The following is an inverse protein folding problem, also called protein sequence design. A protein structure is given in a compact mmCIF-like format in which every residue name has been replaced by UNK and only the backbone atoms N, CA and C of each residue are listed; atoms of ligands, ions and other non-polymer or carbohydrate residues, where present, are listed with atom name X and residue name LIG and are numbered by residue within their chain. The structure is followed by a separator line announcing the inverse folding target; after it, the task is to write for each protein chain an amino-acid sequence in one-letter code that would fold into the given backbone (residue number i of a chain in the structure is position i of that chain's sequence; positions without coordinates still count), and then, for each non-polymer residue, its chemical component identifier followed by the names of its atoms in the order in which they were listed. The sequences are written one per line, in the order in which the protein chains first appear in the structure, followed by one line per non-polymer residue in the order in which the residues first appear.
data_IF_655332468912
#
_entry.id   IF_655332468912
#
_cell.length_a   1.000
_cell.length_b   1.000
_cell.length_c   1.000
_cell.angle_alpha   90.00
_cell.angle_beta   90.00
_cell.angle_gamma   90.00
#
_symmetry.space_group_name_H-M   'P 1'
#
loop_
_entity.id
_entity.type
_entity.pdbx_description
1 polymer ?
#
# COMPACT_ATOMS: atom_id res chain seq x y z
N UNK A 1 -27.51 -10.29 -4.14
CA UNK A 1 -25.88 -9.92 -4.31
C UNK A 1 -25.71 -8.87 -5.07
N UNK A 2 -26.51 -7.99 -5.93
CA UNK A 2 -25.53 -6.72 -6.75
C UNK A 2 -26.13 -5.89 -5.54
N UNK A 3 -26.82 -5.56 -4.49
CA UNK A 3 -26.79 -4.53 -3.38
C UNK A 3 -25.78 -4.73 -2.45
N UNK A 4 -25.32 -5.85 -2.48
CA UNK A 4 -24.26 -5.88 -1.28
C UNK A 4 -22.64 -6.02 -2.38
N UNK A 5 -22.52 -5.87 -3.43
CA UNK A 5 -21.65 -5.58 -4.00
C UNK A 5 -21.29 -3.98 -3.99
N UNK A 6 -22.75 -3.42 -4.50
CA UNK A 6 -22.61 -1.89 -4.59
C UNK A 6 -22.23 -1.17 -3.17
N UNK A 7 -22.88 -1.72 -2.24
CA UNK A 7 -22.12 -1.06 -0.47
C UNK A 7 -20.88 -1.58 -0.15
N UNK A 8 -20.17 -2.81 -0.58
CA UNK A 8 -18.73 -2.80 -0.69
C UNK A 8 -18.13 -1.90 -1.71
N UNK A 9 -18.54 -1.72 -2.52
CA UNK A 9 -17.98 -0.66 -3.64
C UNK A 9 -17.78 0.41 -3.41
N UNK A 10 -18.94 1.20 -2.70
CA UNK A 10 -19.20 2.30 -2.07
C UNK A 10 -18.33 2.50 -1.00
N UNK A 11 -18.25 1.58 -0.15
CA UNK A 11 -17.59 1.42 0.93
C UNK A 11 -15.87 1.65 0.58
N UNK A 12 -15.38 0.80 -0.95
CA UNK A 12 -14.17 0.87 -0.90
C UNK A 12 -13.34 2.19 -1.46
N UNK A 13 -14.30 3.46 -1.76
CA UNK A 13 -13.94 4.83 -2.50
C UNK A 13 -14.37 5.61 -1.57
N UNK A 14 -15.59 5.04 -0.23
CA UNK A 14 -15.90 6.35 0.32
C UNK A 14 -14.85 6.88 1.09
N UNK A 15 -14.33 8.09 0.81
CA UNK A 15 -12.81 8.46 1.78
C UNK A 15 -13.43 8.66 3.59
N UNK A 16 -14.65 9.62 3.67
CA UNK A 16 -14.89 9.81 4.99
C UNK A 16 -15.18 8.93 6.07
N UNK A 17 -14.38 8.23 6.87
CA UNK A 17 -14.43 7.66 8.14
C UNK A 17 -13.52 7.05 8.45
N UNK A 18 -13.15 6.39 9.81
CA UNK A 18 -12.26 6.07 10.58
C UNK A 18 -11.72 4.52 9.98
N UNK A 19 -10.70 4.13 9.98
CA UNK A 19 -10.14 2.78 9.97
C UNK A 19 -9.21 2.25 11.41
N UNK A 20 -10.19 1.82 11.99
CA UNK A 20 -9.08 0.69 12.94
C UNK A 20 -7.68 0.11 12.46
N UNK A 21 -6.41 -0.24 13.37
CA UNK A 21 -5.57 -0.53 13.09
C UNK A 21 -5.52 -2.34 12.04
N UNK A 22 -6.73 -3.33 12.74
CA UNK A 22 -6.57 -4.61 12.12
C UNK A 22 -7.37 -3.97 10.41
N UNK A 23 -8.05 -3.25 10.42
CA UNK A 23 -9.18 -3.10 9.38
C UNK A 23 -8.28 -2.04 8.01
N UNK A 24 -7.73 -1.58 8.62
CA UNK A 24 -6.36 -0.60 8.53
C UNK A 24 -5.37 -1.79 7.07
N UNK A 25 -5.03 -2.65 8.23
CA UNK A 25 -3.99 -3.84 8.18
C UNK A 25 -4.97 -4.80 6.94
N UNK A 26 -6.08 -4.98 7.29
CA UNK A 26 -6.63 -5.83 5.94
C UNK A 26 -7.07 -5.26 4.66
N UNK A 27 -7.65 -4.05 4.39
CA UNK A 27 -8.15 -3.41 3.84
C UNK A 27 -6.78 -2.91 2.84
N UNK A 28 -5.61 -2.09 3.41
CA UNK A 28 -4.77 -1.96 2.58
C UNK A 28 -3.32 -2.96 1.96
N UNK A 29 -3.68 -4.26 2.71
CA UNK A 29 -2.81 -5.03 2.42
C UNK A 29 -3.19 -6.49 1.14
N UNK A 30 -4.35 -6.46 0.86
CA UNK A 30 -4.73 -7.04 -0.01
C UNK A 30 -4.69 -6.48 -1.01
N UNK A 31 -4.57 -5.27 -1.39
CA UNK A 31 -4.53 -3.82 -2.54
C UNK A 31 -3.13 -3.96 -2.16
N UNK A 32 -2.58 -4.21 -1.68
CA UNK A 32 -0.85 -3.70 -1.83
C UNK A 32 -0.25 -5.10 -2.39
N UNK A 33 -0.34 -6.35 -2.06
CA UNK A 33 0.05 -7.52 -2.62
C UNK A 33 -0.59 -7.56 -4.09
N UNK A 34 -1.83 -7.26 -4.49
CA UNK A 34 -1.64 -6.97 -5.73
C UNK A 34 -1.50 -5.85 -6.39
N UNK A 35 -1.27 -4.74 -6.25
CA UNK A 35 -0.28 -3.80 -6.82
C UNK A 35 1.11 -4.36 -7.09
N UNK A 36 1.76 -5.02 -5.86
CA UNK A 36 3.20 -5.50 -6.53
C UNK A 36 3.52 -6.38 -7.30
N UNK A 37 2.53 -7.73 -7.38
CA UNK A 37 1.86 -8.59 -8.23
C UNK A 37 2.43 -7.91 -9.70
N UNK A 38 0.78 -7.27 -9.69
CA UNK A 38 0.82 -6.68 -10.85
C UNK A 38 1.29 -5.86 -11.89
N UNK A 39 2.41 -5.22 -10.33
CA UNK A 39 3.76 -4.17 -11.06
C UNK A 39 4.92 -4.88 -11.29
N UNK A 40 4.90 -6.44 -10.77
CA UNK A 40 6.00 -6.92 -11.29
C UNK A 40 5.58 -7.75 -11.88
N UNK A 41 4.75 -8.25 -12.72
CA UNK A 41 4.37 -9.04 -14.25
C UNK A 41 4.27 -8.00 -15.22
N UNK A 42 3.82 -6.59 -15.00
CA UNK A 42 3.64 -5.64 -15.65
C UNK A 42 5.21 -5.11 -16.19
N UNK A 43 6.31 -5.28 -15.09
CA UNK A 43 7.65 -4.89 -15.52
C UNK A 43 8.54 -6.32 -16.71
N UNK A 44 8.11 -7.89 -15.86
CA UNK A 44 8.44 -8.51 -16.27
C UNK A 44 7.64 -8.86 -18.12
N UNK A 45 6.63 -8.53 -18.57
CA UNK A 45 6.23 -8.27 -19.68
C UNK A 45 6.71 -7.17 -20.71
N UNK A 46 7.46 -5.90 -20.02
CA UNK A 46 7.83 -4.68 -20.76
C UNK A 46 9.49 -5.20 -20.98
N UNK A 47 9.81 -6.51 -20.62
CA UNK A 47 11.32 -7.10 -20.60
C UNK A 47 11.25 -8.07 -21.56
N UNK A 48 9.96 -8.63 -22.22
CA UNK A 48 10.04 -9.48 -23.03
C UNK A 48 10.05 -9.08 -24.75
N UNK A 49 10.26 -9.90 -25.09
CA UNK A 49 10.48 -9.65 -26.77
C UNK A 49 9.07 -10.38 -27.50
N UNK A 50 8.12 -10.60 -26.95
CA UNK A 50 6.55 -10.77 -27.54
C UNK A 50 5.63 -9.84 -27.96
N UNK A 51 5.46 -9.95 -29.39
CA UNK A 51 4.71 -8.55 -30.05
C UNK A 51 3.20 -7.85 -29.38
N UNK A 52 2.99 -8.61 -28.30
CA UNK A 52 1.79 -8.45 -27.33
C UNK A 52 1.98 -7.67 -26.00
N UNK A 53 3.36 -7.41 -25.88
CA UNK A 53 4.03 -6.65 -24.85
C UNK A 53 3.30 -5.57 -24.07
N UNK A 54 3.57 -4.29 -25.16
CA UNK A 54 2.60 -2.98 -25.01
C UNK A 54 1.86 -3.01 -24.14
N UNK A 55 0.60 -3.19 -25.07
CA UNK A 55 -0.69 -3.40 -24.71
C UNK A 55 -1.26 -4.51 -23.45
N UNK A 56 -0.76 -4.91 -23.37
CA UNK A 56 -1.03 -6.02 -22.21
C UNK A 56 0.15 -5.70 -20.57
N UNK A 57 0.83 -5.36 -20.91
CA UNK A 57 1.49 -4.31 -19.96
C UNK A 57 0.79 -2.59 -19.68
N UNK A 58 0.52 -2.45 -20.53
CA UNK A 58 -0.47 -0.87 -19.94
C UNK A 58 -1.52 -1.65 -19.24
N UNK A 59 -2.35 -2.75 -19.79
CA UNK A 59 -3.33 -2.72 -18.83
C UNK A 59 -2.96 -3.66 -17.16
N UNK A 60 -1.99 -3.91 -17.22
CA UNK A 60 -1.37 -4.34 -16.23
C UNK A 60 -1.32 -3.61 -15.06
N UNK A 61 -0.56 -1.97 -15.25
CA UNK A 61 -0.33 -1.12 -14.88
C UNK A 61 -1.56 -0.16 -14.54
N UNK A 62 -2.83 0.07 -15.46
CA UNK A 62 -3.85 0.55 -15.20
C UNK A 62 -4.46 -0.34 -13.66
N UNK A 63 -4.64 -1.74 -14.01
CA UNK A 63 -5.12 -2.58 -12.62
C UNK A 63 -4.14 -2.32 -11.61
N UNK A 64 -3.04 -2.39 -11.98
CA UNK A 64 -2.24 -2.16 -10.42
C UNK A 64 -2.20 -0.29 -9.86
N UNK A 65 -2.59 0.48 -10.71
CA UNK A 65 -2.99 1.94 -10.54
C UNK A 65 -4.38 1.59 -9.65
N UNK A 66 -4.85 1.37 -10.01
CA UNK A 66 -6.56 1.30 -9.44
C UNK A 66 -6.23 0.50 -7.75
N UNK A 67 -5.53 -0.59 -7.67
CA UNK A 67 -4.71 -1.13 -6.44
C UNK A 67 -4.30 -0.12 -5.41
N UNK A 68 -3.27 0.89 -6.29
CA UNK A 68 -2.62 1.69 -5.31
C UNK A 68 -3.53 2.69 -4.52
N UNK A 69 -4.62 3.17 -5.55
CA UNK A 69 -5.81 4.18 -4.82
C UNK A 69 -6.30 3.80 -3.85
N UNK A 70 -6.66 2.19 -3.92
CA UNK A 70 -7.27 1.64 -2.70
C UNK A 70 -6.37 1.63 -1.49
N UNK A 71 -4.77 1.38 -1.53
CA UNK A 71 -4.21 1.61 -0.24
C UNK A 71 -3.89 2.99 0.02
N UNK A 72 -4.64 4.04 -0.82
CA UNK A 72 -4.23 5.24 -0.71
C UNK A 72 -5.72 5.72 0.65
N UNK A 73 -6.48 5.38 0.18
CA UNK A 73 -7.40 5.64 0.53
C UNK A 73 -7.79 4.63 1.97
N UNK A 74 -7.36 3.29 2.13
CA UNK A 74 -6.77 3.06 3.91
C UNK A 74 -6.20 3.84 4.30
N UNK A 75 -5.20 4.50 3.77
CA UNK A 75 -3.90 5.17 4.68
C UNK A 75 -4.68 6.55 5.35
N UNK A 76 -5.24 7.22 4.16
CA UNK A 76 -6.36 8.50 4.32
C UNK A 76 -7.23 8.14 5.83
N UNK A 77 -8.06 7.13 5.51
CA UNK A 77 -8.53 6.73 6.41
C UNK A 77 -8.33 6.60 8.07
N UNK A 78 -6.99 5.42 8.05
CA UNK A 78 -6.17 5.44 9.12
C UNK A 78 -6.02 6.49 9.71
N UNK A 79 -5.25 7.69 8.60
CA UNK A 79 -4.85 9.46 9.84
C UNK A 79 -6.20 9.95 10.10
N UNK A 80 -7.15 9.66 9.50
CA UNK A 80 -8.31 10.10 10.29
C UNK A 80 -8.52 9.73 11.87
N UNK A 81 -8.30 8.17 11.73
CA UNK A 81 -8.36 7.78 13.09
C UNK A 81 -7.35 8.08 14.28
N UNK A 82 -6.74 8.74 13.92
CA UNK A 82 -5.45 9.13 14.18
C UNK A 82 -5.51 10.83 14.94
N UNK A 83 -7.17 11.47 14.11
CA UNK A 83 -6.80 12.41 14.20
C UNK A 83 -6.36 13.67 13.49
N UNK A 84 -5.38 13.09 12.27
CA UNK A 84 -4.63 13.31 11.36
C UNK A 84 -5.29 13.92 10.02
N UNK A 85 -4.75 15.36 9.66
CA UNK A 85 -5.19 15.29 7.81
C UNK A 85 -4.61 14.58 6.80
N UNK A 86 -5.16 14.40 6.28
CA UNK A 86 -4.93 13.58 4.69
C UNK A 86 -3.58 13.89 3.99
N UNK A 87 -2.89 15.60 4.66
CA UNK A 87 -1.79 15.75 4.12
C UNK A 87 -0.31 14.89 4.59
N UNK A 88 -0.47 14.76 5.69
CA UNK A 88 0.66 13.29 5.77
C UNK A 88 0.35 12.30 4.80
N UNK A 89 0.15 12.31 4.52
CA UNK A 89 0.00 11.21 2.93
C UNK A 89 0.93 11.28 1.94
N UNK A 90 1.88 12.66 1.84
CA UNK A 90 2.03 12.86 1.36
C UNK A 90 4.13 12.47 1.28
N UNK A 91 3.93 12.27 2.49
CA UNK A 91 5.43 11.50 3.03
C UNK A 91 5.00 9.82 2.37
N UNK A 92 4.07 9.64 2.20
CA UNK A 92 4.20 8.18 1.00
C UNK A 92 5.14 8.38 -0.27
N UNK A 93 5.38 9.37 -0.94
CA UNK A 93 6.09 9.40 -2.40
C UNK A 93 7.82 9.72 -2.30
N UNK A 94 8.03 9.69 -0.68
CA UNK A 94 9.58 9.50 -0.53
C UNK A 94 9.56 8.02 -0.13
N UNK A 95 10.35 6.74 -0.81
CA UNK A 95 10.54 5.75 -0.38
C UNK A 95 11.40 5.97 1.14
N UNK A 96 11.13 4.50 1.51
CA UNK A 96 11.50 4.38 2.94
C UNK A 96 10.64 5.38 4.38
N UNK A 97 10.42 6.11 4.00
CA UNK A 97 9.95 7.51 4.56
C UNK A 97 8.26 6.93 4.92
N UNK A 98 7.91 6.11 3.36
CA UNK A 98 6.68 5.39 3.34
C UNK A 98 6.39 4.53 4.30
N UNK A 99 7.46 4.02 4.30
CA UNK A 99 7.84 2.39 5.22
C UNK A 99 8.00 2.66 6.89
N UNK A 100 8.01 3.55 7.00
CA UNK A 100 8.07 4.54 8.72
C UNK A 100 6.99 4.47 8.86
N UNK A 101 5.88 5.32 8.03
CA UNK A 101 5.00 5.84 8.00
C UNK A 101 3.98 4.57 8.02
N UNK A 102 4.16 4.10 7.66
CA UNK A 102 3.14 2.47 7.70
C UNK A 102 2.71 1.53 8.64
N UNK A 103 4.71 1.40 9.08
CA UNK A 103 4.91 0.96 10.62
C UNK A 103 4.19 1.76 11.46
N UNK A 104 4.47 3.57 11.73
CA UNK A 104 3.76 3.96 12.65
C UNK A 104 2.25 3.89 13.03
N UNK A 105 1.59 3.69 11.71
CA UNK A 105 -0.17 3.86 11.78
C UNK A 105 -0.38 2.57 11.78
N UNK A 106 0.42 1.06 11.62
CA UNK A 106 -0.28 -0.22 12.32
C UNK A 106 -0.03 -0.35 13.56
N UNK A 107 1.25 0.22 14.45
CA UNK A 107 1.05 0.02 15.64
C UNK A 107 0.37 1.70 16.74
N UNK A 108 0.32 2.57 16.05
CA UNK A 108 -0.28 3.52 17.01
C UNK A 108 -1.46 3.16 16.78
N UNK A 109 -2.04 3.51 18.37
CA UNK A 109 -3.28 3.31 18.80
C UNK A 109 -4.32 4.81 18.30
N UNK A 110 -5.77 4.30 17.93
CA UNK A 110 -6.86 5.47 17.39
C UNK A 110 -7.29 6.00 18.22
N UNK A 111 -7.77 7.50 18.37
CA UNK A 111 -8.28 8.44 19.39
C UNK A 111 -9.61 7.34 20.06
N UNK A 112 -9.81 7.55 20.92
CA UNK A 112 -10.80 6.90 22.32
C UNK A 112 -12.00 7.87 21.79
N UNK A 113 -11.50 9.14 21.74
CA UNK A 113 -12.81 10.03 21.25
C UNK A 113 -13.43 9.91 19.92
N UNK A 114 -14.63 10.39 19.96
CA UNK A 114 -15.02 10.86 18.80
C UNK A 114 -14.22 12.17 17.87
N UNK A 115 -14.23 12.17 17.11
CA UNK A 115 -13.82 13.27 16.30
C UNK A 115 -14.61 13.65 15.06
N UNK A 116 -14.19 15.10 14.26
CA UNK A 116 -14.60 15.46 12.94
C UNK A 116 -15.07 14.07 12.17
N UNK A 117 -14.59 13.44 11.82
CA UNK A 117 -13.82 12.25 10.89
C UNK A 117 -15.06 10.89 11.35
N UNK A 118 -16.18 11.05 12.08
CA UNK A 118 -16.69 9.73 12.48
C UNK A 118 -16.88 9.15 14.05
N UNK A 119 -17.33 8.11 14.43
CA UNK A 119 -17.61 7.39 15.21
C UNK A 119 -16.54 6.26 15.75
N UNK A 120 -15.68 6.20 16.82
CA UNK A 120 -14.68 5.60 17.40
C UNK A 120 -15.66 4.01 16.56
N UNK A 121 -14.21 3.21 16.33
CA UNK A 121 -14.51 1.88 15.92
C UNK A 121 -14.13 0.95 17.09
N UNK A 122 -14.56 0.31 16.87
CA UNK A 122 -14.40 -0.91 17.74
C UNK A 122 -13.03 -1.63 17.72
N UNK A 123 -12.05 -2.28 19.10
CA UNK A 123 -10.93 -2.69 18.94
C UNK A 123 -11.21 -4.03 18.11
N UNK A 124 -10.05 -4.67 17.81
CA UNK A 124 -10.21 -6.09 17.00
C UNK A 124 -8.23 -6.56 17.74
N UNK A 125 -8.95 -7.66 17.68
CA UNK A 125 -7.50 -8.20 18.28
C UNK A 125 -6.16 -8.31 17.49
N UNK A 126 -5.35 -9.06 17.96
CA UNK A 126 -4.23 -8.30 17.60
C UNK A 126 -3.36 -9.78 16.53
N UNK A 127 -3.96 -10.62 15.88
CA UNK A 127 -3.37 -11.53 15.36
C UNK A 127 -3.33 -10.89 14.11
N UNK A 128 -4.24 -10.52 13.03
CA UNK A 128 -4.04 -10.07 11.75
C UNK A 128 -2.86 -8.52 11.83
N UNK A 129 -2.57 -7.65 12.86
CA UNK A 129 -1.60 -6.95 13.30
C UNK A 129 -0.20 -7.27 13.14
N UNK A 130 -0.27 -8.79 13.56
CA UNK A 130 1.35 -9.26 13.97
C UNK A 130 1.53 -9.67 12.40
N UNK A 131 0.55 -10.66 11.55
CA UNK A 131 0.62 -10.69 10.08
C UNK A 131 1.05 -9.47 9.64
N UNK A 132 0.96 -9.06 9.70
CA UNK A 132 0.63 -7.53 8.78
C UNK A 132 2.20 -6.67 8.97
N UNK A 133 2.17 -6.84 10.21
CA UNK A 133 4.09 -6.40 10.67
C UNK A 133 5.00 -7.30 9.76
N UNK A 134 4.58 -8.48 10.62
CA UNK A 134 5.64 -9.66 9.62
C UNK A 134 6.07 -9.27 8.26
N UNK A 135 4.60 -9.43 7.17
CA UNK A 135 4.52 -9.00 6.00
C UNK A 135 5.07 -7.37 5.45
N UNK A 136 5.07 -6.84 6.66
CA UNK A 136 5.79 -5.28 6.06
C UNK A 136 7.34 -5.52 6.46
N UNK A 137 7.56 -6.26 7.68
CA UNK A 137 9.10 -6.88 7.89
C UNK A 137 9.75 -7.80 5.76
N UNK A 138 9.05 -8.43 6.04
CA UNK A 138 9.25 -9.02 4.62
C UNK A 138 9.44 -7.75 3.15
N UNK A 139 8.52 -7.50 2.98
CA UNK A 139 7.87 -6.48 2.38
C UNK A 139 9.33 -4.96 2.18
N UNK A 140 10.06 -4.81 3.48
CA UNK A 140 10.88 -3.98 3.26
C UNK A 140 12.42 -4.19 3.39
N UNK A 141 12.26 -5.78 3.76
CA UNK A 141 13.69 -6.28 3.85
C UNK A 141 13.98 -6.63 2.19
N UNK A 142 12.70 -6.98 1.13
CA UNK A 142 12.53 -7.13 0.01
C UNK A 142 13.37 -5.72 -1.09
N UNK A 143 12.32 -5.02 -0.51
CA UNK A 143 12.75 -3.41 -1.41
C UNK A 143 14.37 -3.28 -0.96
N UNK A 144 14.88 -3.44 0.25
CA UNK A 144 16.36 -3.10 0.69
C UNK A 144 17.57 -3.98 -0.12
N UNK A 145 16.89 -5.54 -0.54
CA UNK A 145 17.81 -6.70 -1.51
C UNK A 145 17.29 -5.54 -2.95
N UNK A 146 16.59 -5.32 -3.10
CA UNK A 146 16.87 -4.84 -4.72
C UNK A 146 16.81 -3.75 -4.61
N UNK A 147 17.41 -2.58 -3.70
CA UNK A 147 17.99 -1.70 -3.72
C UNK A 147 19.49 -1.75 -3.87
N UNK A 148 19.85 -2.75 -3.08
CA UNK A 148 20.96 -3.18 -2.88
C UNK A 148 21.93 -3.53 -4.32
N UNK A 149 21.01 -4.54 -4.86
CA UNK A 149 21.19 -4.99 -6.30
C UNK A 149 21.34 -3.87 -7.49
N UNK A 150 20.47 -2.75 -7.17
CA UNK A 150 20.82 -1.42 -8.10
C UNK A 150 21.80 -0.75 -7.86
N UNK A 151 22.44 -0.61 -6.66
CA UNK A 151 23.51 -0.04 -6.78
C UNK A 151 24.64 -0.91 -7.27
N UNK A 152 24.40 -2.13 -6.14
CA UNK A 152 25.76 -2.79 -7.21
C UNK A 152 25.88 -2.74 -8.88
N UNK A 153 24.68 -2.72 -9.62
CA UNK A 153 24.86 -2.71 -11.16
C UNK A 153 25.22 -1.17 -11.45
N UNK A 154 24.84 -0.37 -10.89
CA UNK A 154 25.15 0.72 -10.97
C UNK A 154 27.07 1.18 -10.29
N UNK A 155 26.97 0.90 -9.48
CA UNK A 155 28.63 0.76 -9.36
C UNK A 155 29.90 -0.26 -10.07
N UNK A 156 29.37 -1.10 -10.60
CA UNK A 156 29.94 -2.10 -11.61
C UNK A 156 30.10 -1.06 -12.83
N UNK A 157 29.21 -0.80 -13.26
CA UNK A 157 29.08 -0.31 -14.66
C UNK A 157 30.01 1.34 -14.37
N UNK A 158 29.97 1.93 -13.58
CA UNK A 158 30.64 2.67 -13.29
C UNK A 158 32.37 2.63 -13.30
N UNK A 159 32.77 1.82 -12.26
CA UNK A 159 33.96 0.76 -12.72
C UNK A 159 34.55 0.15 -14.27
N UNK A 160 33.39 -0.29 -15.25
CA UNK A 160 33.53 -0.67 -16.30
C UNK A 160 34.26 0.58 -17.09
N UNK A 161 33.75 1.76 -16.72
CA UNK A 161 33.47 3.14 -17.47
C UNK A 161 35.16 3.73 -17.28
N UNK A 162 35.67 3.52 -16.65
CA UNK A 162 37.13 4.34 -16.58
C UNK A 162 38.11 3.56 -16.40
#
# INVERSE_FOLDING_TARGET
MFKQVKKLWQKMFFIPGRLNRLQFALEAFIPLLLFLLLSAIGFAFSRSHLPVHMLSGALLYIFAFICFIFVIIAFIRRLHDLSLSGYWLILMVIPFVSDALYFVLLIKSGDSKKNIYGKVQPALGNVALICAVICWLALFLFRALVLMHAIHHVVSYIHCSV
#
